data_IF_424878580717
#
_entry.id   IF_424878580717
#
_cell.length_a   1.000
_cell.length_b   1.000
_cell.length_c   1.000
_cell.angle_alpha   90.00
_cell.angle_beta   90.00
_cell.angle_gamma   90.00
#
_symmetry.space_group_name_H-M   'P 1'
#
loop_
_entity.id
_entity.type
_entity.pdbx_description
1 polymer ?
#
# COMPACT_ATOMS: atom_id res chain seq x y z
N UNK A 1 24.96 5.78 -12.51
CA UNK A 1 24.16 5.73 -11.61
C UNK A 1 23.15 7.27 -11.75
N UNK A 2 21.61 6.48 -12.03
CA UNK A 2 20.52 7.75 -12.39
C UNK A 2 19.27 7.89 -11.38
N UNK A 3 19.05 8.65 -10.54
CA UNK A 3 17.83 7.99 -9.83
C UNK A 3 16.68 8.68 -10.21
N UNK A 4 15.51 7.97 -10.26
CA UNK A 4 13.99 8.46 -10.48
C UNK A 4 13.34 8.28 -9.61
N UNK A 5 12.83 9.67 -9.44
CA UNK A 5 11.40 9.93 -8.26
C UNK A 5 10.30 9.41 -9.48
N UNK A 6 8.87 8.46 -8.61
CA UNK A 6 8.00 8.14 -9.24
C UNK A 6 6.43 8.78 -7.85
N UNK A 7 5.15 8.88 -8.38
CA UNK A 7 4.13 9.53 -7.74
C UNK A 7 3.55 7.97 -8.20
N UNK A 8 2.62 7.59 -7.28
CA UNK A 8 1.22 6.55 -7.58
C UNK A 8 0.08 6.65 -6.76
N UNK A 9 -0.45 6.56 -7.10
CA UNK A 9 -2.21 6.97 -6.62
C UNK A 9 -2.66 5.43 -6.08
N UNK A 10 -2.76 5.10 -4.68
CA UNK A 10 -3.31 3.67 -4.46
C UNK A 10 -5.05 3.80 -5.21
N UNK A 11 -5.30 2.89 -5.74
CA UNK A 11 -6.60 2.91 -5.68
C UNK A 11 -7.46 2.11 -4.37
N UNK A 12 -9.03 2.10 -4.62
CA UNK A 12 -9.81 1.52 -3.84
C UNK A 12 -9.54 0.32 -3.67
N UNK A 13 -9.04 -0.56 -4.63
CA UNK A 13 -9.40 -2.02 -4.53
C UNK A 13 -7.46 -2.61 -4.92
N UNK A 14 -6.66 -1.36 -4.11
CA UNK A 14 -5.18 -1.87 -4.13
C UNK A 14 -5.01 -2.90 -3.26
N UNK A 15 -3.96 -3.76 -3.35
CA UNK A 15 -3.52 -4.54 -2.33
C UNK A 15 -2.87 -4.02 -1.75
N UNK A 16 -2.55 -2.71 -1.76
CA UNK A 16 -1.13 -2.65 -0.55
C UNK A 16 -2.45 -1.15 0.41
N UNK A 17 -3.69 -0.98 0.79
CA UNK A 17 -4.14 -0.79 1.52
C UNK A 17 -4.14 -1.60 2.60
N UNK A 18 -4.24 -0.59 3.81
CA UNK A 18 -3.66 -1.82 5.07
C UNK A 18 -2.48 -2.33 5.38
N UNK A 19 -1.16 -2.07 4.61
CA UNK A 19 -0.35 -2.69 4.54
C UNK A 19 1.01 -1.64 4.83
N UNK A 20 2.01 -1.86 5.89
CA UNK A 20 2.84 -0.89 6.57
C UNK A 20 4.04 -0.73 5.65
N UNK A 21 4.20 0.40 5.15
CA UNK A 21 5.38 0.59 4.21
C UNK A 21 6.74 -0.46 4.33
N UNK A 22 6.66 -0.62 5.44
CA UNK A 22 8.58 -1.60 5.65
C UNK A 22 8.09 -3.05 5.70
N UNK A 23 6.42 -3.32 5.66
CA UNK A 23 6.04 -4.71 4.94
C UNK A 23 5.92 -4.89 3.37
N UNK A 24 6.41 -4.22 3.00
CA UNK A 24 6.40 -3.66 1.33
C UNK A 24 7.48 -4.27 1.14
N UNK A 25 7.24 -5.25 0.24
CA UNK A 25 8.18 -6.32 -0.85
C UNK A 25 8.90 -4.93 -1.86
N UNK A 26 9.73 -4.41 -1.75
CA UNK A 26 10.61 -3.63 -3.28
C UNK A 26 11.51 -3.89 -3.85
N UNK A 27 11.78 -3.65 -4.86
CA UNK A 27 12.91 -4.20 -5.80
C UNK A 27 13.97 -3.36 -5.03
N UNK A 28 15.08 -4.26 -5.45
CA UNK A 28 16.81 -3.61 -4.28
C UNK A 28 16.67 -2.28 -4.91
N UNK A 29 16.82 -1.65 -4.04
CA UNK A 29 17.67 0.03 -4.00
C UNK A 29 15.91 1.18 -4.73
N UNK A 30 15.00 -0.02 -4.58
CA UNK A 30 13.68 1.35 -4.11
C UNK A 30 13.56 1.08 -2.82
N UNK A 31 12.62 2.37 -2.92
CA UNK A 31 12.20 2.94 -1.31
C UNK A 31 10.73 3.81 -1.72
N UNK A 32 10.14 3.95 -0.61
CA UNK A 32 9.04 5.17 -0.26
C UNK A 32 10.14 5.84 0.53
N UNK A 33 9.74 6.93 0.34
CA UNK A 33 10.06 8.13 0.31
C UNK A 33 8.96 8.87 1.79
N UNK A 34 7.87 9.21 1.23
CA UNK A 34 6.77 9.62 2.22
C UNK A 34 5.73 9.04 1.48
N UNK A 35 4.30 9.35 1.72
CA UNK A 35 2.78 9.49 1.13
C UNK A 35 2.42 11.20 1.29
N UNK A 36 1.60 11.25 0.31
CA UNK A 36 0.62 12.80 0.31
C UNK A 36 -0.53 12.12 0.68
N UNK A 37 -1.57 12.36 2.34
CA UNK A 37 -2.51 11.83 2.37
C UNK A 37 -3.39 13.27 2.45
N UNK A 38 -4.63 13.76 2.02
CA UNK A 38 -5.16 15.23 2.18
C UNK A 38 -4.49 16.33 2.53
N UNK A 39 -3.41 16.27 0.95
CA UNK A 39 -2.77 17.50 0.41
C UNK A 39 -1.61 17.37 2.16
N UNK A 40 -1.36 17.08 2.64
CA UNK A 40 -0.03 16.78 3.63
C UNK A 40 0.92 15.60 3.70
N UNK A 41 2.15 15.86 3.47
CA UNK A 41 3.16 15.16 3.12
C UNK A 41 3.84 14.43 4.60
N UNK A 42 3.08 12.83 4.53
CA UNK A 42 3.73 12.34 5.92
C UNK A 42 5.17 11.78 5.31
N UNK A 43 6.20 11.92 5.99
CA UNK A 43 7.22 10.50 6.06
C UNK A 43 7.46 9.52 6.17
N UNK A 44 7.60 8.20 5.33
CA UNK A 44 8.15 7.25 5.57
C UNK A 44 8.97 6.48 7.04
N UNK A 45 7.69 6.15 7.59
CA UNK A 45 8.84 5.93 9.11
C UNK A 45 8.09 4.37 9.60
N UNK A 46 8.22 3.27 10.46
CA UNK A 46 8.22 2.27 10.72
C UNK A 46 6.70 1.85 10.91
N UNK A 47 5.84 2.99 11.36
CA UNK A 47 4.49 2.28 11.37
C UNK A 47 3.47 3.34 10.28
N UNK A 48 3.69 3.72 9.61
CA UNK A 48 2.88 4.15 8.64
C UNK A 48 2.44 3.06 7.78
N UNK A 49 0.95 2.93 8.23
CA UNK A 49 0.20 2.46 6.85
C UNK A 49 -0.34 3.22 5.88
N UNK A 50 -0.15 2.38 4.72
CA UNK A 50 -0.71 2.91 3.52
C UNK A 50 -2.52 2.77 3.46
N UNK A 51 -3.47 3.85 2.98
CA UNK A 51 -4.37 3.81 2.87
C UNK A 51 -4.88 4.22 1.12
N UNK A 52 -6.23 3.64 1.11
CA UNK A 52 -6.89 4.00 -0.39
C UNK A 52 -6.78 5.83 -0.78
N UNK A 53 -6.24 5.98 -1.76
CA UNK A 53 -6.60 7.17 -1.86
C UNK A 53 -4.89 8.21 -1.91
N UNK A 54 -4.18 7.51 -0.81
CA UNK A 54 -2.47 7.52 -0.50
C UNK A 54 -2.03 8.23 -2.29
N UNK A 55 -0.66 9.28 -1.82
CA UNK A 55 -0.16 9.21 -3.09
C UNK A 55 1.02 9.03 -2.99
N UNK A 56 1.49 7.40 -3.20
CA UNK A 56 3.22 6.92 -2.60
C UNK A 56 3.79 7.99 -3.02
N UNK A 57 4.57 8.60 -2.94
CA UNK A 57 6.32 8.99 -3.39
C UNK A 57 7.45 8.44 -3.13
N UNK A 58 8.12 7.44 -4.42
CA UNK A 58 8.81 6.73 -4.37
C UNK A 58 9.89 6.80 -5.01
N UNK A 59 11.19 6.53 -4.63
CA UNK A 59 12.54 6.57 -4.87
C UNK A 59 13.17 4.86 -5.94
N UNK A 60 13.99 5.19 -7.20
CA UNK A 60 14.86 4.37 -7.74
C UNK A 60 16.03 4.66 -7.77
N UNK A 61 16.90 4.08 -6.83
CA UNK A 61 18.67 4.70 -7.08
C UNK A 61 18.83 3.84 -8.70
N UNK A 62 18.40 3.07 -8.97
CA UNK A 62 18.43 2.47 -10.61
C UNK A 62 17.28 2.86 -11.57
N UNK A 63 17.40 3.39 -12.50
CA UNK A 63 16.26 4.04 -13.53
C UNK A 63 15.59 2.63 -14.08
N UNK A 64 16.41 1.17 -13.87
CA UNK A 64 15.99 0.76 -14.58
C UNK A 64 14.58 -0.66 -13.90
N UNK A 65 14.73 0.02 -12.97
CA UNK A 65 13.69 -0.84 -11.89
C UNK A 65 12.35 0.35 -11.43
N UNK A 66 12.25 1.37 -12.28
CA UNK A 66 11.15 2.09 -11.98
C UNK A 66 9.72 1.36 -12.53
N UNK A 67 10.35 0.58 -13.52
CA UNK A 67 9.12 -0.31 -14.34
C UNK A 67 8.49 -1.26 -13.44
N UNK A 68 9.32 -1.69 -13.06
CA UNK A 68 9.04 -2.99 -11.75
C UNK A 68 8.57 -2.56 -10.30
N UNK A 69 9.15 -0.88 -10.18
CA UNK A 69 8.55 -0.91 -9.12
C UNK A 69 7.05 -0.09 -9.28
N UNK A 70 7.00 0.63 -10.34
CA UNK A 70 5.48 1.18 -10.63
C UNK A 70 4.43 -0.11 -10.90
N UNK A 71 5.01 -1.40 -11.38
CA UNK A 71 3.93 -2.67 -11.58
C UNK A 71 3.23 -2.96 -10.13
N UNK A 72 4.43 -2.76 -8.98
CA UNK A 72 4.23 -3.42 -7.79
C UNK A 72 3.43 -2.38 -6.76
N UNK A 73 3.92 -1.03 -7.34
CA UNK A 73 2.69 -0.24 -6.73
C UNK A 73 1.61 -0.18 -7.06
N UNK A 74 1.14 -0.95 -8.45
CA UNK A 74 -0.20 -0.35 -8.99
C UNK A 74 -0.83 -1.48 -8.87
N UNK A 75 -0.27 -3.04 -8.10
CA UNK A 75 -1.30 -4.18 -8.23
C UNK A 75 -2.95 -3.97 -7.23
N UNK A 76 -3.58 -4.56 -7.85
CA UNK A 76 -4.87 -4.22 -7.50
C UNK A 76 -5.84 -5.39 -7.71
N UNK A 77 -6.52 -5.91 -6.50
CA UNK A 77 -7.71 -7.12 -6.59
C UNK A 77 -8.33 -6.82 -7.63
N UNK A 78 -8.63 -8.70 -8.04
CA UNK A 78 -9.76 -8.64 -9.41
C UNK A 78 -11.21 -7.51 -9.24
N UNK A 79 -11.58 -7.27 -10.00
CA UNK A 79 -13.15 -6.84 -10.08
C UNK A 79 -13.99 -7.03 -9.01
N UNK A 80 -14.25 -8.08 -9.05
CA UNK A 80 -15.01 -9.32 -8.30
C UNK A 80 -14.53 -8.85 -6.51
N UNK A 81 -13.81 -8.42 -6.88
CA UNK A 81 -12.91 -7.68 -5.16
C UNK A 81 -14.36 -7.24 -4.08
N UNK A 82 -14.35 -8.24 -3.13
CA UNK A 82 -15.37 -7.67 -1.68
C UNK A 82 -14.25 -7.23 -0.46
N UNK A 83 -14.45 -6.66 0.24
CA UNK A 83 -13.22 -5.92 1.22
C UNK A 83 -13.35 -7.08 2.27
N UNK A 84 -14.64 -7.39 2.60
CA UNK A 84 -14.72 -8.35 3.56
C UNK A 84 -13.92 -9.91 3.40
N UNK A 85 -13.55 -10.20 1.65
CA UNK A 85 -13.08 -11.22 1.25
C UNK A 85 -11.46 -11.45 1.74
N UNK A 86 -11.39 -10.20 1.65
CA UNK A 86 -9.70 -9.86 2.24
C UNK A 86 -9.21 -9.65 3.42
N UNK A 87 -9.98 -9.36 4.08
CA UNK A 87 -9.61 -9.66 5.70
C UNK A 87 -9.78 -11.12 6.20
N UNK A 88 -10.76 -11.63 5.71
CA UNK A 88 -10.51 -12.99 6.03
C UNK A 88 -9.20 -13.79 5.48
N UNK A 89 -8.75 -13.31 4.36
CA UNK A 89 -7.87 -14.01 3.81
C UNK A 89 -6.46 -13.61 4.45
N UNK A 90 -6.21 -11.84 5.20
CA UNK A 90 -5.27 -11.38 6.01
C UNK A 90 -5.45 -11.76 7.39
N UNK A 91 -6.68 -12.15 8.20
CA UNK A 91 -6.89 -12.72 9.36
C UNK A 91 -6.47 -14.26 9.29
N UNK A 92 -6.48 -15.38 8.10
CA UNK A 92 -5.87 -16.47 7.94
C UNK A 92 -4.61 -16.47 8.45
N UNK A 93 -3.91 -15.53 7.75
CA UNK A 93 -1.91 -15.42 7.64
C UNK A 93 -1.42 -14.81 8.87
N UNK A 94 -2.29 -13.90 9.29
CA UNK A 94 -1.80 -13.32 10.33
C UNK A 94 -2.81 -13.03 11.92
N UNK A 95 -2.78 -13.82 12.67
CA UNK A 95 -3.88 -13.98 14.01
C UNK A 95 -4.18 -13.02 14.42
N UNK A 96 -4.91 -11.70 14.05
CA UNK A 96 -5.01 -10.49 14.68
C UNK A 96 -6.47 -10.19 15.44
N UNK A 97 -6.71 -10.42 16.58
CA UNK A 97 -8.28 -9.93 16.95
C UNK A 97 -8.24 -8.62 16.66
N UNK A 98 -9.57 -8.11 16.04
CA UNK A 98 -10.03 -7.09 16.48
C UNK A 98 -11.83 -7.29 16.47
N UNK A 99 -12.68 -7.29 17.66
CA UNK A 99 -13.98 -6.55 17.16
C UNK A 99 -14.36 -6.33 16.09
N UNK A 100 -15.90 -6.97 15.66
CA UNK A 100 -16.75 -7.15 14.85
C UNK A 100 -17.71 -5.50 15.59
N UNK A 101 -17.92 -4.99 14.57
CA UNK A 101 -19.16 -3.78 14.70
C UNK A 101 -20.55 -4.81 14.83
N UNK A 102 -21.15 -4.58 15.84
CA UNK A 102 -22.53 -5.07 16.69
C UNK A 102 -23.18 -4.75 14.86
N UNK A 103 -23.68 -5.69 14.19
CA UNK A 103 -24.77 -5.33 13.63
C UNK A 103 -26.17 -5.11 14.48
N UNK A 104 -27.08 -4.03 14.40
CA UNK A 104 -28.36 -3.48 14.96
C UNK A 104 -29.00 -4.45 14.62
N UNK A 105 -29.57 -4.72 15.68
CA UNK A 105 -31.38 -5.42 15.38
C UNK A 105 -32.19 -5.40 14.70
N UNK A 106 -32.96 -6.27 13.92
CA UNK A 106 -34.55 -5.94 13.61
C UNK A 106 -34.50 -7.16 13.62
#
# INVERSE_FOLDING_TARGET
>A
MSVRLTTVKTQVNSILCGVSVNNLQLPENCFILAIVRNDQLILANQELEIYCGDDLLTVALNSSQITELNYILKQNHPIYYSFDECFLQYQLTHSCNIISPKSGNT
#
